data_IF_281029474837
#
_entry.id   IF_281029474837
#
_cell.length_a   1.000
_cell.length_b   1.000
_cell.length_c   1.000
_cell.angle_alpha   90.00
_cell.angle_beta   90.00
_cell.angle_gamma   90.00
#
_symmetry.space_group_name_H-M   'P 1'
#
loop_
_entity.id
_entity.type
_entity.pdbx_description
1 polymer ?
#
# COMPACT_ATOMS: atom_id res chain seq x y z
N UNK A 1 6.26 46.89 -4.41
CA UNK A 1 7.01 44.89 -4.61
C UNK A 1 8.37 45.24 -3.92
N UNK A 2 8.62 44.82 -2.58
CA UNK A 2 9.94 44.58 -1.73
C UNK A 2 11.00 42.99 -2.52
N UNK A 3 11.41 42.96 -3.40
CA UNK A 3 11.91 41.71 -3.74
C UNK A 3 13.17 41.31 -2.72
N UNK A 4 11.95 39.97 -1.85
CA UNK A 4 12.38 39.56 -0.76
C UNK A 4 13.77 39.19 -1.66
N UNK A 5 14.81 39.78 -0.91
CA UNK A 5 16.47 38.27 -1.46
C UNK A 5 15.91 36.78 -1.03
N UNK A 6 16.10 35.99 -1.98
CA UNK A 6 15.86 34.71 -1.02
C UNK A 6 17.34 34.53 -0.72
N UNK A 7 17.74 34.53 0.59
CA UNK A 7 19.43 34.68 0.90
C UNK A 7 18.96 32.96 1.38
N UNK A 8 18.70 32.21 1.68
CA UNK A 8 18.54 30.95 1.92
C UNK A 8 19.76 30.16 0.81
N UNK A 9 20.13 29.09 1.70
CA UNK A 9 21.75 28.19 1.06
C UNK A 9 22.61 28.71 0.83
N UNK A 10 22.49 30.46 1.06
CA UNK A 10 24.07 31.57 0.92
C UNK A 10 24.82 31.46 1.74
N UNK A 11 26.51 31.79 1.99
CA UNK A 11 26.98 31.90 2.66
C UNK A 11 27.23 33.43 2.46
N UNK A 12 27.31 34.35 3.61
CA UNK A 12 27.56 35.33 4.11
C UNK A 12 28.59 35.62 5.15
N UNK A 13 29.13 36.60 4.83
CA UNK A 13 29.54 37.38 5.81
C UNK A 13 29.50 39.08 5.64
N UNK A 14 29.18 39.58 7.16
CA UNK A 14 29.05 40.77 7.34
C UNK A 14 30.27 41.02 7.82
N UNK A 15 30.47 42.60 8.07
CA UNK A 15 31.89 43.27 8.52
C UNK A 15 31.14 44.69 9.37
N UNK A 16 31.28 44.38 10.28
CA UNK A 16 29.89 45.73 11.41
C UNK A 16 30.70 46.24 12.43
N UNK A 17 30.45 47.60 13.01
CA UNK A 17 30.64 47.93 14.45
C UNK A 17 29.73 48.18 14.87
N UNK A 18 28.35 47.93 14.21
CA UNK A 18 27.38 48.59 14.56
C UNK A 18 26.22 46.99 15.60
N UNK A 19 25.73 47.85 16.74
CA UNK A 19 24.74 46.67 18.17
C UNK A 19 23.78 46.22 16.63
N UNK A 20 24.15 44.52 16.50
CA UNK A 20 23.80 43.49 15.67
C UNK A 20 21.94 43.34 15.94
N UNK A 21 21.21 43.20 16.93
CA UNK A 21 19.64 43.72 17.31
C UNK A 21 19.30 44.74 16.31
N UNK A 22 20.22 46.05 16.84
CA UNK A 22 19.35 47.13 16.03
C UNK A 22 19.97 46.92 14.53
N UNK A 23 20.87 46.49 13.98
CA UNK A 23 20.70 46.19 12.37
C UNK A 23 20.07 45.54 11.59
N UNK A 24 19.83 44.05 12.76
CA UNK A 24 18.64 42.90 11.91
C UNK A 24 17.53 43.11 12.28
N UNK A 25 16.91 44.23 12.72
CA UNK A 25 15.60 44.19 13.44
C UNK A 25 14.81 44.16 12.19
N UNK A 26 14.92 44.64 10.95
CA UNK A 26 13.96 44.48 9.71
C UNK A 26 14.44 43.17 8.99
N UNK A 27 15.53 42.80 8.95
CA UNK A 27 16.49 41.46 8.15
C UNK A 27 15.90 40.23 8.94
N UNK A 28 15.12 39.67 7.91
CA UNK A 28 14.85 37.84 8.27
C UNK A 28 16.09 37.27 7.33
N UNK A 29 17.24 36.27 8.62
CA UNK A 29 18.29 35.48 8.66
C UNK A 29 17.38 34.19 8.59
N UNK A 30 17.09 33.49 7.19
CA UNK A 30 17.13 32.01 7.72
C UNK A 30 18.07 31.18 8.18
N UNK A 31 17.61 30.78 9.11
CA UNK A 31 18.35 29.94 9.60
C UNK A 31 19.33 28.50 8.80
N UNK A 32 18.28 28.28 7.54
CA UNK A 32 19.13 27.66 6.52
C UNK A 32 20.67 28.42 6.00
N UNK A 33 20.38 29.49 5.94
CA UNK A 33 21.04 30.51 5.84
C UNK A 33 22.64 30.10 6.56
N UNK A 34 24.54 30.28 6.31
CA UNK A 34 25.55 30.91 6.74
C UNK A 34 25.58 32.15 7.40
N UNK A 35 24.94 32.89 7.73
CA UNK A 35 25.31 34.51 8.08
C UNK A 35 25.86 34.77 8.65
N UNK A 36 27.22 34.93 8.56
CA UNK A 36 28.57 35.25 9.71
C UNK A 36 28.86 36.64 9.76
N UNK A 37 29.01 37.42 10.77
CA UNK A 37 29.46 38.76 11.28
C UNK A 37 30.74 39.13 12.10
N UNK A 38 31.22 39.54 11.72
CA UNK A 38 32.37 39.94 12.02
C UNK A 38 32.49 41.45 12.72
N UNK A 39 32.37 41.30 14.36
CA UNK A 39 32.44 42.78 14.32
C UNK A 39 33.84 42.99 15.16
N UNK A 40 33.86 44.46 15.52
CA UNK A 40 35.59 44.87 15.46
C UNK A 40 35.01 45.51 16.88
N UNK A 41 35.71 45.05 17.80
CA UNK A 41 35.82 46.10 19.25
C UNK A 41 37.58 46.45 19.06
N UNK A 42 37.60 48.45 19.33
CA UNK A 42 38.91 49.11 18.96
C UNK A 42 39.93 48.20 19.68
N UNK A 43 39.74 47.15 20.38
CA UNK A 43 40.93 46.67 21.15
C UNK A 43 41.66 45.71 19.51
N UNK A 44 41.40 45.52 18.60
CA UNK A 44 42.03 44.48 17.72
C UNK A 44 41.61 43.15 18.29
N UNK A 45 40.32 42.87 18.54
CA UNK A 45 39.92 41.80 18.56
C UNK A 45 38.67 41.70 17.72
N UNK A 46 38.80 40.94 16.57
CA UNK A 46 37.55 40.25 16.21
C UNK A 46 36.53 39.17 16.15
N UNK A 47 35.34 39.45 16.72
CA UNK A 47 34.38 38.74 17.27
C UNK A 47 33.87 38.01 16.07
N UNK A 48 33.95 36.36 15.90
CA UNK A 48 33.35 36.31 14.78
C UNK A 48 31.67 35.37 15.09
N UNK A 49 30.30 35.93 15.00
CA UNK A 49 29.20 35.40 15.41
C UNK A 49 28.70 35.32 14.30
N UNK A 50 27.49 33.99 14.24
CA UNK A 50 26.64 33.53 13.16
C UNK A 50 25.27 34.20 13.54
N UNK A 51 24.47 35.02 12.70
CA UNK A 51 23.53 35.11 13.55
C UNK A 51 22.15 34.37 12.16
N UNK A 52 21.43 33.76 13.06
CA UNK A 52 20.14 33.60 12.50
C UNK A 52 18.70 33.77 13.19
N UNK A 53 17.69 33.54 13.02
CA UNK A 53 16.24 33.52 13.26
C UNK A 53 15.84 32.23 12.52
N UNK A 54 14.76 31.43 13.54
CA UNK A 54 14.43 29.93 13.03
C UNK A 54 12.96 30.50 12.53
N UNK A 55 11.91 31.80 13.27
CA UNK A 55 10.93 31.65 12.32
C UNK A 55 10.92 33.11 11.74
N UNK A 56 10.37 34.38 11.18
CA UNK A 56 10.06 35.49 10.95
C UNK A 56 9.82 36.08 12.71
N UNK A 57 9.28 35.53 12.88
CA UNK A 57 8.38 36.27 14.57
C UNK A 57 9.74 35.65 16.00
N UNK A 58 10.53 34.52 15.53
CA UNK A 58 11.26 34.31 16.61
C UNK A 58 12.24 35.48 16.58
N UNK A 59 12.62 35.84 17.83
CA UNK A 59 13.74 36.16 18.50
C UNK A 59 14.76 35.86 17.61
N UNK A 60 15.99 36.85 17.77
CA UNK A 60 17.39 36.66 16.53
C UNK A 60 18.42 35.97 17.52
N UNK A 61 19.20 34.89 17.02
CA UNK A 61 19.90 33.90 17.89
C UNK A 61 21.29 34.59 17.26
N UNK A 62 22.20 34.30 18.49
CA UNK A 62 23.47 34.60 18.42
C UNK A 62 24.30 33.54 18.65
N UNK A 63 25.47 32.73 17.47
CA UNK A 63 25.88 31.33 18.00
C UNK A 63 27.59 32.25 17.83
N UNK A 64 27.90 32.49 19.01
CA UNK A 64 29.49 33.06 18.91
C UNK A 64 30.18 31.41 18.46
N UNK A 65 31.19 31.76 17.63
CA UNK A 65 31.87 31.34 16.71
C UNK A 65 33.81 30.78 17.38
N UNK A 66 33.84 31.95 17.34
CA UNK A 66 35.37 32.35 17.51
C UNK A 66 35.72 33.96 17.87
N UNK A 67 36.48 34.24 18.55
CA UNK A 67 37.23 35.19 19.07
C UNK A 67 39.05 35.80 18.39
N UNK A 68 38.58 36.33 17.08
CA UNK A 68 40.07 36.42 16.59
C UNK A 68 41.20 37.64 16.75
N UNK A 69 42.26 37.65 16.51
CA UNK A 69 43.46 38.44 17.07
C UNK A 69 44.16 38.13 15.78
N UNK A 70 45.52 38.99 15.92
CA UNK A 70 46.29 38.83 14.57
C UNK A 70 47.16 37.80 14.78
N UNK A 71 47.54 37.31 16.46
CA UNK A 71 48.03 36.17 16.52
C UNK A 71 48.26 34.93 16.44
N UNK A 72 46.59 34.69 16.04
CA UNK A 72 46.16 33.72 16.38
C UNK A 72 44.78 33.14 15.19
N UNK A 73 46.16 31.51 14.51
CA UNK A 73 45.07 31.08 13.55
C UNK A 73 43.96 30.45 13.61
N UNK A 74 43.01 30.83 12.73
CA UNK A 74 41.76 30.78 12.79
C UNK A 74 41.24 29.52 12.39
N UNK A 75 40.54 29.03 13.80
CA UNK A 75 40.38 27.61 14.01
C UNK A 75 38.77 27.48 13.93
N UNK A 76 38.58 26.81 12.82
CA UNK A 76 37.00 26.56 12.37
C UNK A 76 36.65 25.30 12.58
N UNK A 77 35.11 25.41 12.92
CA UNK A 77 34.52 23.64 13.58
C UNK A 77 33.44 23.86 13.62
N UNK A 78 33.21 23.27 12.25
CA UNK A 78 32.13 22.57 11.64
C UNK A 78 31.25 21.88 12.34
N UNK A 79 31.55 21.58 13.42
CA UNK A 79 30.21 21.29 14.97
C UNK A 79 29.08 21.83 14.79
N UNK A 80 29.95 23.30 14.94
CA UNK A 80 28.78 24.08 15.13
C UNK A 80 26.95 24.55 14.51
N UNK A 81 27.66 23.84 13.30
CA UNK A 81 26.05 24.04 12.25
C UNK A 81 25.40 22.86 12.24
N UNK A 82 25.92 22.10 12.95
CA UNK A 82 25.11 20.65 13.58
C UNK A 82 24.47 21.30 14.62
N UNK A 83 25.00 21.70 15.66
CA UNK A 83 24.15 22.05 17.04
C UNK A 83 23.20 22.79 16.41
N UNK A 84 23.10 24.35 16.05
CA UNK A 84 21.88 24.37 15.20
C UNK A 84 20.49 23.82 14.79
N UNK A 85 20.69 22.56 14.37
CA UNK A 85 19.92 21.80 14.11
C UNK A 85 19.21 20.67 15.18
N UNK A 86 19.62 21.05 16.44
CA UNK A 86 19.34 19.93 17.05
C UNK A 86 17.85 20.29 18.22
N UNK A 87 18.08 21.82 18.42
CA UNK A 87 16.84 22.96 18.88
C UNK A 87 16.44 23.96 18.19
N UNK A 88 15.31 23.75 18.64
CA UNK A 88 13.90 24.98 17.79
C UNK A 88 13.62 25.93 19.02
N UNK A 89 14.38 25.78 20.53
CA UNK A 89 13.98 26.63 21.28
C UNK A 89 12.92 27.06 21.66
N UNK A 90 11.73 25.54 21.39
CA UNK A 90 10.66 25.87 21.85
C UNK A 90 9.41 27.14 20.99
N UNK A 91 9.96 26.74 19.79
CA UNK A 91 8.77 27.39 18.27
C UNK A 91 8.20 27.09 18.44
N UNK A 92 6.61 27.80 18.46
CA UNK A 92 5.43 27.30 17.72
C UNK A 92 5.44 27.09 16.75
N UNK A 93 4.92 25.60 15.93
CA UNK A 93 5.10 25.45 14.59
C UNK A 93 2.95 25.46 14.89
N UNK A 94 2.34 25.78 13.59
CA UNK A 94 0.79 25.85 13.87
C UNK A 94 1.21 24.36 12.47
N UNK A 95 0.27 23.38 13.02
CA UNK A 95 0.06 22.33 12.36
C UNK A 95 -2.04 22.00 12.21
N UNK A 96 -2.18 21.73 10.72
CA UNK A 96 -3.27 21.50 10.78
C UNK A 96 -3.23 20.04 10.52
N UNK A 97 -4.74 19.43 11.24
CA UNK A 97 -5.03 18.01 11.25
C UNK A 97 -6.54 17.71 10.80
N UNK A 98 -6.94 16.51 10.40
CA UNK A 98 -7.74 16.23 10.43
C UNK A 98 -8.24 14.87 10.88
N UNK A 99 -9.51 14.64 10.58
CA UNK A 99 -9.91 13.01 11.68
C UNK A 99 -10.11 12.09 10.56
N UNK A 100 -9.34 11.30 10.57
CA UNK A 100 -9.65 10.00 9.32
C UNK A 100 -8.45 8.60 10.12
N UNK A 101 -8.67 7.41 9.23
CA UNK A 101 -8.66 6.22 10.18
C UNK A 101 -6.98 6.50 9.97
N UNK A 102 -5.97 7.45 9.66
CA UNK A 102 -4.80 6.99 9.63
C UNK A 102 -4.24 8.30 10.48
N UNK A 103 -4.84 9.21 10.93
CA UNK A 103 -5.02 10.23 12.11
C UNK A 103 -6.15 10.75 12.33
N UNK A 104 -5.87 10.99 14.01
CA UNK A 104 -7.33 11.56 14.36
C UNK A 104 -7.02 12.43 15.55
N UNK A 105 -8.02 13.26 16.11
CA UNK A 105 -7.71 14.19 17.40
C UNK A 105 -7.83 13.18 18.21
N UNK A 106 -7.30 12.73 19.89
CA UNK A 106 -7.34 12.39 20.59
C UNK A 106 -8.08 13.34 21.98
N UNK A 107 -7.92 14.93 21.83
CA UNK A 107 -8.22 15.68 22.79
C UNK A 107 -8.50 16.83 22.37
N UNK A 108 -9.61 17.62 22.89
CA UNK A 108 -9.74 18.73 22.44
C UNK A 108 -9.97 20.06 23.47
N UNK A 109 -9.81 20.93 23.90
CA UNK A 109 -10.20 22.30 24.44
C UNK A 109 -11.59 22.41 24.54
N UNK A 110 -11.86 22.98 25.88
CA UNK A 110 -13.45 23.89 26.04
C UNK A 110 -14.00 24.44 24.51
N UNK A 111 -12.98 24.91 23.67
CA UNK A 111 -13.47 25.92 22.62
C UNK A 111 -13.89 24.97 21.35
N UNK A 112 -13.17 23.36 21.24
CA UNK A 112 -13.18 22.86 20.09
C UNK A 112 -11.92 22.86 19.66
N UNK A 113 -10.93 23.31 19.80
CA UNK A 113 -9.75 23.00 19.20
C UNK A 113 -8.62 22.14 20.10
N UNK A 114 -8.14 21.38 18.93
CA UNK A 114 -7.34 19.95 19.01
C UNK A 114 -6.37 20.52 20.27
N UNK A 115 -5.89 19.24 20.94
CA UNK A 115 -4.79 19.99 21.94
C UNK A 115 -3.97 18.58 21.84
N UNK A 116 -4.33 17.67 21.49
CA UNK A 116 -3.71 16.30 21.51
C UNK A 116 -3.92 15.33 20.11
N UNK A 117 -2.86 14.88 19.36
CA UNK A 117 -3.39 13.89 17.81
C UNK A 117 -3.14 12.46 18.22
N UNK A 118 -3.71 11.47 17.47
CA UNK A 118 -3.05 10.10 17.25
C UNK A 118 -3.13 9.93 15.74
N UNK A 119 -2.78 8.69 15.22
CA UNK A 119 -2.55 7.83 14.52
C UNK A 119 -0.99 7.76 14.29
N UNK A 120 -0.45 7.04 13.20
CA UNK A 120 1.27 6.92 13.24
C UNK A 120 2.02 8.45 12.62
N UNK A 121 1.29 9.19 11.70
CA UNK A 121 1.77 10.42 11.85
C UNK A 121 1.93 11.19 12.55
N UNK A 122 1.35 11.37 13.54
CA UNK A 122 1.15 12.03 15.23
C UNK A 122 2.19 11.14 16.09
N UNK A 123 2.68 10.14 15.95
CA UNK A 123 3.98 9.85 16.91
C UNK A 123 4.54 9.86 16.11
N UNK A 124 4.60 9.79 14.90
CA UNK A 124 6.24 10.12 14.03
C UNK A 124 6.10 11.94 14.35
N UNK A 125 5.19 12.64 14.72
CA UNK A 125 5.03 14.30 14.49
C UNK A 125 5.54 14.43 15.95
N UNK A 126 5.27 13.80 17.47
CA UNK A 126 5.37 13.44 18.80
C UNK A 126 6.57 13.43 19.31
N UNK A 127 7.63 12.51 18.13
CA UNK A 127 9.04 12.35 18.44
C UNK A 127 9.71 13.16 18.07
N UNK A 128 9.27 13.71 16.78
CA UNK A 128 9.82 14.91 16.35
C UNK A 128 9.86 16.23 17.52
N UNK A 129 8.56 16.56 18.01
CA UNK A 129 8.09 17.35 18.61
C UNK A 129 9.83 17.54 20.02
N UNK A 130 9.48 16.73 20.48
CA UNK A 130 10.63 15.97 21.69
C UNK A 130 11.86 16.40 21.23
N UNK A 131 12.49 15.72 20.42
CA UNK A 131 13.56 15.68 19.67
C UNK A 131 14.32 16.98 19.05
N UNK A 132 13.50 17.96 18.64
CA UNK A 132 14.24 19.24 18.28
C UNK A 132 13.33 20.24 19.23
N UNK A 133 12.83 20.35 20.37
CA UNK A 133 12.39 21.10 21.31
C UNK A 133 11.42 22.18 20.76
N UNK A 134 10.34 21.89 19.82
CA UNK A 134 9.60 22.67 19.52
C UNK A 134 8.03 22.35 20.01
N UNK A 135 6.92 23.29 20.14
CA UNK A 135 5.68 23.18 20.15
C UNK A 135 4.42 22.85 19.32
N UNK A 136 3.40 22.18 19.08
CA UNK A 136 2.49 22.55 18.17
C UNK A 136 1.25 23.45 18.52
N UNK A 137 0.68 23.84 17.73
CA UNK A 137 -0.68 24.69 17.64
C UNK A 137 -1.20 23.97 17.08
N UNK A 138 -2.40 22.76 17.38
CA UNK A 138 -3.18 22.44 16.38
C UNK A 138 -4.51 23.20 15.61
N UNK A 139 -4.68 22.92 14.16
CA UNK A 139 -5.61 23.64 13.83
C UNK A 139 -6.25 22.22 13.32
N UNK A 140 -7.80 22.61 12.99
CA UNK A 140 -8.76 21.34 12.35
C UNK A 140 -8.81 22.36 10.94
N UNK A 141 -8.70 20.94 9.73
CA UNK A 141 -8.92 21.44 8.43
C UNK A 141 -10.23 22.07 8.09
N UNK A 142 -10.74 23.05 7.75
CA UNK A 142 -11.84 24.34 7.62
C UNK A 142 -13.19 22.90 7.18
N UNK A 143 -12.79 22.39 5.69
CA UNK A 143 -13.36 21.60 5.02
C UNK A 143 -13.68 20.78 5.26
N UNK A 144 -13.08 19.79 6.60
CA UNK A 144 -12.77 18.40 6.38
C UNK A 144 -12.01 17.57 5.80
N UNK A 145 -11.32 18.12 4.44
CA UNK A 145 -11.00 17.61 3.29
C UNK A 145 -8.83 17.86 3.50
N UNK A 146 -8.48 16.61 2.94
CA UNK A 146 -7.17 16.31 2.50
C UNK A 146 -6.35 18.18 1.75
N UNK A 147 -7.10 18.03 0.31
CA UNK A 147 -7.35 18.86 -0.54
C UNK A 147 -6.99 18.24 -1.88
N UNK A 148 -7.88 18.79 -2.46
CA UNK A 148 -7.70 18.39 -4.81
C UNK A 148 -8.13 19.77 -4.88
N UNK A 149 -6.84 19.59 -6.02
CA UNK A 149 -7.43 21.22 -7.12
C UNK A 149 -8.97 20.63 -7.54
N UNK A 150 -9.61 22.82 -7.67
CA UNK A 150 -11.09 22.57 -7.99
C UNK A 150 -10.88 22.72 -9.22
N UNK A 151 -11.83 23.18 -10.03
CA UNK A 151 -11.99 23.25 -10.98
C UNK A 151 -11.67 24.81 -11.43
N UNK A 152 -12.12 25.48 -10.80
CA UNK A 152 -11.40 27.08 -10.63
C UNK A 152 -10.15 27.26 -10.54
N UNK A 153 -9.03 25.93 -9.80
CA UNK A 153 -7.99 26.45 -10.39
C UNK A 153 -7.19 26.41 -8.42
N UNK A 154 -7.72 27.08 -8.03
CA UNK A 154 -7.87 26.92 -6.66
C UNK A 154 -7.84 25.68 -5.58
N UNK A 155 -6.83 25.44 -4.36
CA UNK A 155 -6.91 24.30 -3.51
C UNK A 155 -7.93 24.66 -2.66
N UNK A 156 -8.17 23.33 -1.81
CA UNK A 156 -9.22 23.19 -0.82
C UNK A 156 -8.08 22.34 0.37
N UNK A 157 -9.13 22.10 1.51
CA UNK A 157 -8.45 21.59 2.57
C UNK A 157 -7.26 21.75 3.15
N UNK A 158 -6.60 20.69 3.79
CA UNK A 158 -5.35 21.39 4.48
C UNK A 158 -4.31 21.50 3.38
N UNK A 159 -4.38 21.24 1.86
CA UNK A 159 -3.54 21.70 1.09
C UNK A 159 -3.42 23.02 0.93
N UNK A 160 -4.46 23.53 1.17
CA UNK A 160 -5.06 25.16 0.82
C UNK A 160 -4.33 25.66 2.03
N UNK A 161 -4.94 25.20 3.46
CA UNK A 161 -4.11 26.02 4.62
C UNK A 161 -2.99 26.18 4.43
N UNK A 162 -1.86 25.09 4.22
CA UNK A 162 -0.52 25.19 3.89
C UNK A 162 -0.14 26.26 3.03
N UNK A 163 -0.59 26.11 1.66
CA UNK A 163 -0.26 26.95 0.47
C UNK A 163 -0.53 28.26 0.44
N UNK A 164 -1.76 28.44 1.39
CA UNK A 164 -1.95 30.13 1.75
C UNK A 164 -1.21 30.61 3.23
N UNK A 165 -0.68 29.83 3.66
CA UNK A 165 0.24 30.39 4.93
C UNK A 165 -0.62 30.26 6.04
N UNK A 166 -0.97 29.39 6.01
CA UNK A 166 -2.53 29.73 7.69
C UNK A 166 -2.08 28.85 8.70
N UNK A 167 -1.10 27.99 8.27
CA UNK A 167 -0.24 26.88 9.13
C UNK A 167 1.01 26.96 8.26
N UNK A 168 2.15 26.17 9.40
CA UNK A 168 3.43 25.82 8.39
C UNK A 168 3.14 24.08 8.39
N UNK A 169 3.05 23.73 8.86
CA UNK A 169 2.87 22.22 8.09
C UNK A 169 1.21 21.34 8.16
N UNK A 170 1.30 20.34 7.98
CA UNK A 170 0.14 19.89 7.90
C UNK A 170 0.57 18.46 8.62
N UNK A 171 0.10 17.82 9.28
CA UNK A 171 0.55 16.50 10.69
C UNK A 171 -0.71 15.63 9.83
N UNK A 172 -0.64 14.83 8.78
CA UNK A 172 -1.56 13.88 8.52
C UNK A 172 -0.96 12.73 7.55
N UNK A 173 -1.53 11.87 6.69
CA UNK A 173 -0.81 11.04 5.92
C UNK A 173 -1.37 10.91 4.75
N UNK A 174 -0.36 12.11 4.28
CA UNK A 174 -0.55 12.80 2.46
C UNK A 174 -0.03 12.07 1.82
N UNK A 175 -0.35 11.22 0.27
CA UNK A 175 0.42 10.66 -0.59
C UNK A 175 1.00 12.06 -1.42
N UNK A 176 1.86 11.29 -1.76
CA UNK A 176 2.99 12.38 -2.16
C UNK A 176 2.75 12.62 -3.55
N UNK A 177 1.91 13.76 -4.09
CA UNK A 177 1.80 13.36 -5.72
C UNK A 177 2.72 14.60 -6.22
N UNK A 178 2.79 14.94 -7.77
CA UNK A 178 3.25 15.96 -8.57
C UNK A 178 2.52 17.20 -8.15
N UNK A 179 1.18 17.17 -8.37
CA UNK A 179 0.23 18.02 -8.40
C UNK A 179 0.48 18.89 -7.27
N UNK A 180 0.39 18.43 -6.07
CA UNK A 180 0.66 18.87 -4.93
C UNK A 180 2.16 19.50 -4.59
N UNK A 181 2.61 18.85 -4.95
CA UNK A 181 4.32 19.35 -4.91
C UNK A 181 4.60 20.11 -5.61
N UNK A 182 4.30 20.78 -6.73
CA UNK A 182 3.68 22.34 -7.02
C UNK A 182 3.48 23.68 -6.31
N UNK A 183 2.59 22.89 -5.06
CA UNK A 183 2.26 23.88 -4.45
C UNK A 183 2.26 24.21 -2.55
N UNK A 184 2.87 22.87 -2.57
CA UNK A 184 3.39 22.56 -1.49
C UNK A 184 4.79 21.61 -0.87
N UNK A 185 5.64 21.29 -0.10
CA UNK A 185 6.57 20.71 0.07
C UNK A 185 6.48 19.46 1.00
N UNK A 186 6.93 18.50 0.66
CA UNK A 186 6.84 17.22 1.83
C UNK A 186 7.82 16.84 2.35
N UNK A 187 7.49 16.55 4.09
CA UNK A 187 8.50 16.18 4.64
C UNK A 187 9.01 14.45 3.90
N UNK A 188 10.26 14.21 4.64
CA UNK A 188 10.70 13.01 4.46
C UNK A 188 9.55 11.25 4.72
N UNK A 189 9.47 10.78 3.79
CA UNK A 189 8.67 9.47 3.61
C UNK A 189 8.76 8.75 5.00
N UNK A 190 7.73 8.33 5.44
CA UNK A 190 7.07 8.10 6.44
C UNK A 190 7.02 6.23 6.21
N UNK A 191 6.54 5.95 4.89
CA UNK A 191 5.57 4.76 4.75
C UNK A 191 5.69 4.82 3.22
N UNK A 192 6.07 3.43 2.55
CA UNK A 192 5.29 3.40 1.24
C UNK A 192 4.61 2.29 1.74
N UNK A 193 3.37 3.17 0.73
CA UNK A 193 2.29 1.91 0.82
C UNK A 193 1.80 1.59 -0.89
N UNK A 194 0.45 0.73 -1.18
CA UNK A 194 -0.13 0.98 -2.26
C UNK A 194 -1.69 1.26 -2.57
N UNK A 195 -2.32 1.62 -3.04
CA UNK A 195 -3.84 1.66 -3.46
C UNK A 195 -4.06 0.45 -3.93
N UNK A 196 -4.72 -0.29 -3.31
CA UNK A 196 -5.30 -1.64 -3.80
C UNK A 196 -6.44 -1.77 -4.14
N UNK A 197 -6.89 -2.81 -4.98
CA UNK A 197 -8.38 -2.57 -5.21
C UNK A 197 -9.11 -3.81 -4.46
N UNK A 198 -9.82 -4.05 -3.63
CA UNK A 198 -10.59 -4.78 -3.01
C UNK A 198 -11.69 -5.29 -3.02
N UNK A 199 -12.30 -7.04 -3.41
CA UNK A 199 -13.58 -7.26 -3.57
C UNK A 199 -13.91 -8.08 -2.42
N UNK A 200 -15.50 -8.33 -2.27
CA UNK A 200 -15.46 -9.23 -0.66
C UNK A 200 -15.03 -10.61 -1.92
N UNK A 201 -14.54 -11.51 -0.92
CA UNK A 201 -14.02 -12.78 -0.47
C UNK A 201 -15.89 -13.91 -1.46
N UNK A 202 -15.15 -14.15 -2.88
CA UNK A 202 -16.08 -15.25 -3.25
C UNK A 202 -16.89 -16.18 -2.13
N UNK A 203 -17.93 -16.11 -1.69
CA UNK A 203 -18.83 -17.06 -1.00
C UNK A 203 -18.22 -18.15 -1.88
N UNK A 204 -18.12 -19.04 -0.64
CA UNK A 204 -17.75 -20.58 -1.03
C UNK A 204 -18.51 -21.53 -2.60
N UNK A 205 -18.01 -21.76 -3.60
CA UNK A 205 -19.01 -21.69 -4.83
C UNK A 205 -19.11 -23.30 -3.83
N UNK A 206 -20.19 -23.85 -3.89
CA UNK A 206 -20.55 -25.19 -3.71
C UNK A 206 -20.09 -25.92 -5.11
N UNK A 207 -19.13 -26.93 -4.45
CA UNK A 207 -18.73 -27.45 -5.05
C UNK A 207 -19.57 -28.29 -5.72
N UNK A 208 -19.34 -28.14 -7.62
CA UNK A 208 -19.98 -28.78 -8.70
C UNK A 208 -19.77 -30.20 -8.43
N UNK A 209 -20.47 -31.36 -9.02
CA UNK A 209 -19.99 -33.02 -9.25
C UNK A 209 -19.04 -32.45 -10.13
N UNK A 210 -19.38 -31.86 -11.32
CA UNK A 210 -18.72 -31.42 -12.35
C UNK A 210 -16.58 -31.56 -12.35
N UNK A 211 -16.56 -30.73 -10.87
CA UNK A 211 -15.26 -30.61 -10.53
C UNK A 211 -14.66 -31.20 -10.01
N UNK A 212 -15.09 -32.65 -9.54
CA UNK A 212 -14.34 -33.59 -9.22
C UNK A 212 -13.75 -34.46 -10.25
N UNK A 213 -14.41 -34.64 -12.20
CA UNK A 213 -13.92 -34.85 -12.54
C UNK A 213 -13.24 -34.42 -13.45
N UNK A 214 -12.85 -32.81 -13.50
CA UNK A 214 -11.66 -32.21 -13.95
C UNK A 214 -10.66 -32.01 -12.96
N UNK A 215 -10.57 -32.84 -12.27
CA UNK A 215 -9.37 -33.41 -11.39
C UNK A 215 -8.15 -34.03 -11.82
N UNK A 216 -8.69 -34.43 -13.07
CA UNK A 216 -7.96 -35.38 -14.07
C UNK A 216 -8.00 -34.56 -15.08
N UNK A 217 -6.71 -34.84 -15.77
CA UNK A 217 -6.80 -34.08 -16.86
C UNK A 217 -7.55 -35.07 -17.83
N UNK A 218 -8.25 -34.96 -19.52
CA UNK A 218 -8.91 -35.67 -20.08
C UNK A 218 -7.78 -36.29 -20.58
N UNK A 219 -6.53 -36.13 -20.97
CA UNK A 219 -5.63 -37.41 -21.32
C UNK A 219 -5.33 -38.61 -20.00
N UNK A 220 -5.57 -38.05 -19.18
CA UNK A 220 -5.62 -39.46 -18.32
C UNK A 220 -6.86 -40.17 -18.31
N UNK A 221 -8.18 -39.14 -18.28
CA UNK A 221 -9.53 -39.73 -18.90
C UNK A 221 -9.27 -41.24 -20.03
N UNK A 222 -8.46 -40.57 -21.04
CA UNK A 222 -8.25 -41.61 -21.95
C UNK A 222 -7.31 -42.85 -21.88
N UNK A 223 -6.34 -42.20 -21.06
CA UNK A 223 -5.97 -43.84 -20.86
C UNK A 223 -6.19 -44.97 -19.61
N UNK A 224 -7.22 -44.13 -19.13
CA UNK A 224 -8.13 -45.18 -18.12
C UNK A 224 -9.13 -46.08 -19.11
N UNK A 225 -9.86 -45.17 -19.93
CA UNK A 225 -10.29 -45.69 -20.97
C UNK A 225 -9.97 -46.83 -21.86
N UNK A 226 -8.30 -46.81 -22.49
CA UNK A 226 -7.50 -47.44 -23.31
C UNK A 226 -7.56 -48.84 -22.07
N UNK A 227 -6.84 -48.18 -20.98
CA UNK A 227 -6.37 -49.31 -20.30
C UNK A 227 -7.62 -50.57 -19.91
N UNK A 228 -9.41 -50.06 -19.85
CA UNK A 228 -10.25 -50.80 -19.50
C UNK A 228 -10.38 -51.24 -20.94
N UNK A 229 -10.43 -51.21 -22.00
CA UNK A 229 -10.77 -51.49 -23.21
C UNK A 229 -9.58 -53.00 -23.40
N UNK A 230 -8.36 -52.34 -23.53
CA UNK A 230 -7.17 -53.28 -23.49
C UNK A 230 -7.33 -54.48 -22.66
N UNK A 231 -7.25 -54.03 -21.00
CA UNK A 231 -8.00 -55.14 -20.39
C UNK A 231 -9.30 -56.28 -20.58
N UNK A 232 -10.14 -55.19 -21.26
CA UNK A 232 -11.27 -56.07 -21.52
C UNK A 232 -11.23 -56.69 -23.02
N UNK A 233 -10.22 -56.70 -23.62
CA UNK A 233 -10.38 -57.02 -25.26
C UNK A 233 -9.24 -58.62 -24.66
N UNK A 234 -8.50 -58.72 -23.64
CA UNK A 234 -7.63 -59.37 -23.61
C UNK A 234 -8.17 -60.45 -22.10
N UNK A 235 -9.14 -60.08 -21.31
CA UNK A 235 -10.25 -60.84 -20.69
C UNK A 235 -11.23 -61.44 -22.12
N UNK A 236 -11.70 -61.29 -23.21
CA UNK A 236 -12.34 -61.88 -23.95
C UNK A 236 -11.20 -63.08 -24.84
N UNK A 237 -9.90 -62.66 -24.98
CA UNK A 237 -9.58 -63.53 -26.02
C UNK A 237 -9.30 -65.12 -25.36
N UNK A 238 -8.88 -64.35 -23.58
CA UNK A 238 -9.12 -65.49 -22.68
C UNK A 238 -10.18 -66.48 -22.30
N UNK A 239 -11.32 -65.80 -22.64
CA UNK A 239 -12.72 -66.29 -22.16
C UNK A 239 -12.67 -67.26 -23.72
N UNK A 240 -12.17 -66.49 -24.64
CA UNK A 240 -12.51 -67.26 -26.20
C UNK A 240 -11.01 -68.49 -26.22
N UNK A 241 -10.58 -68.02 -25.69
CA UNK A 241 -9.26 -69.44 -25.89
C UNK A 241 -9.45 -70.87 -25.23
N UNK A 242 -10.14 -70.61 -24.51
CA UNK A 242 -10.49 -71.77 -23.29
C UNK A 242 -12.04 -72.61 -23.64
N UNK A 243 -13.00 -71.49 -24.28
CA UNK A 243 -13.81 -71.92 -24.77
C UNK A 243 -13.82 -73.16 -25.91
N UNK A 244 -12.74 -72.51 -26.58
CA UNK A 244 -12.49 -73.43 -27.79
C UNK A 244 -11.24 -74.76 -27.26
N UNK A 245 -10.47 -74.32 -26.40
CA UNK A 245 -9.86 -75.25 -25.61
C UNK A 245 -10.01 -76.52 -25.08
N UNK A 246 -11.11 -76.16 -24.10
CA UNK A 246 -11.36 -77.30 -23.12
C UNK A 246 -13.07 -77.20 -23.05
N UNK A 247 -13.56 -78.24 -24.00
CA UNK A 247 -15.22 -78.30 -23.71
C UNK A 247 -15.24 -79.17 -22.49
N UNK A 248 -16.09 -78.19 -22.18
CA UNK A 248 -16.66 -78.10 -20.81
C UNK A 248 -16.12 -77.63 -19.48
N UNK A 249 -16.62 -77.24 -18.74
CA UNK A 249 -16.86 -75.98 -17.40
C UNK A 249 -15.79 -75.08 -17.24
N UNK A 250 -16.36 -73.60 -18.12
CA UNK A 250 -15.85 -72.19 -17.80
C UNK A 250 -16.90 -71.81 -16.65
N UNK A 251 -15.96 -71.91 -15.31
CA UNK A 251 -16.85 -71.64 -14.35
C UNK A 251 -17.08 -69.63 -14.37
N UNK A 252 -16.53 -69.48 -15.01
CA UNK A 252 -16.26 -67.61 -15.04
C UNK A 252 -16.72 -67.60 -16.72
N UNK A 253 -18.60 -66.78 -16.51
CA UNK A 253 -18.85 -65.37 -17.30
C UNK A 253 -17.83 -64.74 -17.89
N UNK A 254 -18.21 -64.01 -19.25
CA UNK A 254 -17.75 -63.18 -19.46
C UNK A 254 -18.07 -61.84 -18.76
N UNK A 255 -19.10 -61.42 -18.39
CA UNK A 255 -19.83 -60.76 -17.16
C UNK A 255 -18.80 -60.59 -16.24
N UNK A 256 -18.80 -61.70 -15.27
CA UNK A 256 -17.87 -61.77 -14.07
C UNK A 256 -16.17 -60.92 -14.95
N UNK A 257 -15.63 -61.54 -15.62
CA UNK A 257 -14.66 -60.36 -16.34
C UNK A 257 -14.72 -58.84 -16.04
N UNK A 258 -15.68 -58.54 -16.82
CA UNK A 258 -16.28 -57.12 -16.39
C UNK A 258 -16.23 -56.58 -15.01
N UNK A 259 -17.25 -57.13 -14.86
CA UNK A 259 -17.27 -57.15 -13.06
C UNK A 259 -15.69 -56.72 -11.92
N UNK A 260 -14.93 -58.04 -12.72
CA UNK A 260 -13.63 -57.66 -12.19
C UNK A 260 -12.94 -56.37 -12.55
N UNK A 261 -13.24 -56.48 -14.07
CA UNK A 261 -11.79 -54.92 -14.58
C UNK A 261 -12.40 -54.05 -13.51
N UNK A 262 -14.33 -53.91 -13.26
CA UNK A 262 -14.70 -52.52 -12.95
C UNK A 262 -14.53 -52.41 -11.22
N UNK A 263 -14.24 -53.58 -11.21
CA UNK A 263 -13.67 -53.74 -8.93
C UNK A 263 -12.49 -53.47 -9.19
N UNK A 264 -11.73 -53.66 -9.85
CA UNK A 264 -10.36 -53.10 -9.82
C UNK A 264 -9.59 -51.92 -9.91
N UNK A 265 -10.92 -51.58 -10.57
CA UNK A 265 -11.23 -49.52 -10.48
C UNK A 265 -11.34 -49.34 -9.56
N UNK A 266 -12.67 -49.87 -9.17
CA UNK A 266 -13.06 -49.22 -7.91
C UNK A 266 -12.19 -49.79 -6.38
N UNK A 267 -11.26 -50.19 -6.52
CA UNK A 267 -10.50 -51.10 -5.94
C UNK A 267 -11.43 -52.27 -4.93
N UNK A 268 -12.22 -52.38 -5.40
CA UNK A 268 -13.23 -53.71 -4.96
C UNK A 268 -12.64 -54.98 -5.52
N UNK A 269 -11.78 -55.98 -5.15
CA UNK A 269 -11.17 -57.18 -5.33
C UNK A 269 -12.67 -58.14 -5.39
N UNK A 270 -12.91 -58.81 -6.70
CA UNK A 270 -13.62 -60.32 -6.80
C UNK A 270 -12.68 -61.12 -7.11
N UNK A 271 -12.95 -62.20 -6.35
CA UNK A 271 -12.04 -63.49 -6.47
C UNK A 271 -11.92 -64.12 -7.22
N UNK A 272 -11.31 -63.81 -9.05
CA UNK A 272 -11.51 -64.34 -10.07
C UNK A 272 -10.00 -65.29 -10.40
N UNK A 273 -9.82 -66.61 -10.28
CA UNK A 273 -8.82 -67.09 -10.33
C UNK A 273 -8.40 -67.32 -11.81
N UNK A 274 -7.55 -67.04 -12.15
CA UNK A 274 -7.01 -67.39 -13.41
C UNK A 274 -5.45 -68.07 -13.19
N UNK A 275 -5.66 -68.91 -14.86
CA UNK A 275 -5.16 -70.06 -14.55
C UNK A 275 -3.50 -69.93 -15.94
N UNK A 276 -3.50 -69.05 -16.13
CA UNK A 276 -1.59 -69.25 -17.23
C UNK A 276 -1.23 -67.98 -16.69
N UNK A 277 -0.57 -67.71 -16.87
CA UNK A 277 0.96 -66.82 -16.86
C UNK A 277 0.77 -65.62 -17.14
N UNK A 278 0.36 -65.31 -18.71
CA UNK A 278 0.19 -64.40 -19.29
C UNK A 278 -0.93 -63.66 -18.67
N UNK A 279 -2.14 -63.89 -18.77
CA UNK A 279 -3.47 -63.44 -17.71
C UNK A 279 -2.80 -63.15 -16.69
N UNK A 280 -2.06 -63.61 -15.80
CA UNK A 280 -2.05 -62.91 -13.95
C UNK A 280 -1.47 -61.82 -14.52
N UNK A 281 -0.28 -61.83 -15.29
CA UNK A 281 0.65 -60.71 -15.79
C UNK A 281 0.09 -59.04 -15.99
N UNK A 282 -1.30 -59.32 -16.80
CA UNK A 282 -1.93 -58.40 -17.34
C UNK A 282 -3.05 -57.76 -16.50
N UNK A 283 -3.33 -58.88 -14.93
CA UNK A 283 -4.09 -58.87 -14.45
C UNK A 283 -3.59 -57.59 -13.13
N UNK A 284 -2.12 -58.48 -12.61
CA UNK A 284 -1.28 -57.36 -11.61
C UNK A 284 -0.73 -56.24 -12.59
N UNK A 285 -0.62 -55.69 -13.65
CA UNK A 285 -0.12 -54.47 -14.36
C UNK A 285 -1.50 -54.18 -14.26
N UNK A 286 -2.86 -54.25 -14.23
CA UNK A 286 -4.18 -53.56 -14.55
C UNK A 286 -4.49 -52.93 -13.47
N UNK A 287 -3.99 -53.66 -12.32
CA UNK A 287 -4.27 -53.48 -10.69
C UNK A 287 -3.11 -52.45 -10.10
N UNK A 288 -1.96 -52.56 -10.70
CA UNK A 288 -1.05 -51.32 -10.30
C UNK A 288 -1.01 -50.21 -11.04
N UNK A 289 -1.54 -50.26 -12.62
CA UNK A 289 -1.92 -48.92 -13.06
C UNK A 289 -2.83 -48.35 -12.71
N UNK A 290 -4.33 -48.69 -11.76
CA UNK A 290 -5.46 -48.54 -11.14
C UNK A 290 -4.91 -48.30 -9.70
N UNK A 291 -3.98 -48.73 -9.13
CA UNK A 291 -3.57 -48.55 -7.91
C UNK A 291 -2.24 -46.94 -7.74
N UNK A 292 -1.92 -47.00 -9.04
CA UNK A 292 -1.22 -45.62 -9.22
C UNK A 292 -2.01 -44.18 -9.81
N UNK A 293 -3.14 -44.24 -10.75
CA UNK A 293 -3.89 -43.41 -10.69
C UNK A 293 -4.96 -43.11 -9.70
N UNK A 294 -5.37 -44.07 -8.84
CA UNK A 294 -6.01 -43.75 -7.74
C UNK A 294 -5.42 -42.68 -6.92
N UNK A 295 -4.22 -43.28 -6.39
CA UNK A 295 -3.13 -42.59 -5.17
C UNK A 295 -3.00 -41.09 -6.17
N UNK A 296 -3.35 -41.31 -6.54
CA UNK A 296 -2.55 -39.97 -7.89
C UNK A 296 -3.80 -38.71 -7.77
N UNK A 297 -5.38 -39.39 -8.16
CA UNK A 297 -6.71 -39.23 -8.09
C UNK A 297 -6.37 -38.46 -6.65
N UNK A 298 -6.40 -39.52 -5.48
CA UNK A 298 -6.24 -38.78 -4.21
C UNK A 298 -5.82 -37.89 -3.48
N UNK A 299 -4.32 -37.66 -3.96
CA UNK A 299 -3.43 -37.08 -3.51
C UNK A 299 -3.64 -35.79 -4.18
N UNK A 300 -4.14 -35.73 -5.07
CA UNK A 300 -4.46 -33.77 -6.50
C UNK A 300 -6.15 -33.50 -5.58
N UNK A 301 -6.77 -34.92 -4.94
CA UNK A 301 -8.44 -33.79 -4.77
C UNK A 301 -7.54 -33.15 -3.25
N UNK A 302 -7.11 -34.11 -2.21
CA UNK A 302 -6.43 -33.76 -1.17
C UNK A 302 -6.06 -32.08 -1.37
N UNK A 303 -5.47 -32.24 -2.32
CA UNK A 303 -4.27 -30.90 -2.21
C UNK A 303 -5.65 -29.69 -2.61
N UNK A 304 -6.27 -29.93 -3.98
CA UNK A 304 -7.67 -29.03 -4.42
C UNK A 304 -8.33 -28.71 -3.01
N UNK A 305 -8.92 -29.53 -2.15
CA UNK A 305 -9.77 -29.36 -0.90
C UNK A 305 -8.81 -28.79 -0.05
N UNK A 306 -7.43 -29.21 0.44
CA UNK A 306 -6.64 -27.87 1.44
C UNK A 306 -6.31 -26.56 1.11
N UNK A 307 -6.45 -26.17 -0.23
CA UNK A 307 -6.28 -25.25 -0.87
C UNK A 307 -7.35 -24.63 -1.44
N UNK A 308 -8.23 -23.66 -0.71
CA UNK A 308 -9.18 -22.96 -1.31
C UNK A 308 -8.94 -21.95 -1.74
N UNK A 309 -8.00 -21.85 -3.35
CA UNK A 309 -7.59 -20.21 -3.63
C UNK A 309 -9.09 -20.04 -3.89
N UNK A 310 -9.48 -18.83 -4.13
CA UNK A 310 -10.90 -18.27 -4.52
C UNK A 310 -10.28 -17.85 -6.14
N UNK A 311 -11.18 -18.80 -6.90
CA UNK A 311 -11.27 -18.14 -8.49
C UNK A 311 -11.77 -16.82 -8.53
N UNK A 312 -11.26 -15.86 -8.60
CA UNK A 312 -10.85 -14.14 -9.15
C UNK A 312 -11.41 -14.05 -10.29
N UNK A 313 -12.15 -13.17 -9.99
CA UNK A 313 -13.27 -12.99 -11.60
C UNK A 313 -12.50 -12.06 -12.74
N UNK A 314 -11.11 -11.42 -11.89
CA UNK A 314 -10.11 -10.43 -13.11
C UNK A 314 -9.11 -10.58 -11.72
N UNK A 315 -7.64 -10.33 -12.79
CA UNK A 315 -6.42 -10.03 -11.72
C UNK A 315 -6.18 -8.78 -11.71
N UNK A 316 -6.01 -7.74 -12.71
CA UNK A 316 -5.70 -6.57 -13.12
C UNK A 316 -6.71 -5.79 -13.36
N UNK A 317 -6.50 -4.12 -13.43
CA UNK A 317 -7.32 -3.18 -13.65
C UNK A 317 -8.06 -3.17 -15.60
N UNK A 318 -7.46 -3.77 -16.45
CA UNK A 318 -8.16 -3.77 -17.22
C UNK A 318 -8.94 -5.36 -17.27
N UNK A 319 -8.42 -6.05 -16.56
CA UNK A 319 -9.72 -6.97 -16.12
C UNK A 319 -10.77 -6.90 -15.71
N UNK A 320 -11.10 -5.55 -14.56
CA UNK A 320 -12.29 -5.19 -14.18
C UNK A 320 -12.50 -4.10 -14.92
N UNK A 321 -12.40 -3.76 -16.02
CA UNK A 321 -12.58 -2.71 -17.10
C UNK A 321 -13.34 -3.78 -18.31
N UNK A 322 -12.62 -4.69 -18.71
CA UNK A 322 -13.02 -5.48 -19.52
C UNK A 322 -14.53 -6.63 -18.96
N UNK A 323 -14.92 -6.88 -17.64
CA UNK A 323 -15.52 -7.45 -17.20
C UNK A 323 -16.67 -6.68 -17.19
N UNK A 324 -16.91 -5.48 -16.71
CA UNK A 324 -17.87 -4.60 -17.04
C UNK A 324 -19.23 -4.75 -15.71
N UNK A 325 -18.95 -5.78 -15.39
CA UNK A 325 -20.04 -5.99 -14.29
C UNK A 325 -19.45 -5.90 -12.82
N UNK A 326 -18.79 -4.94 -12.82
CA UNK A 326 -18.32 -4.87 -11.29
C UNK A 326 -18.17 -2.87 -11.51
N UNK A 327 -18.91 -2.48 -10.29
CA UNK A 327 -18.75 -0.99 -9.94
C UNK A 327 -16.98 -0.71 -8.93
N UNK A 328 -16.72 0.21 -9.85
CA UNK A 328 -15.13 0.91 -9.00
C UNK A 328 -15.96 1.87 -8.16
N UNK A 329 -15.27 1.53 -6.51
CA UNK A 329 -15.66 2.86 -6.09
C UNK A 329 -14.22 3.56 -5.08
N UNK A 330 -14.04 4.80 -5.04
CA UNK A 330 -12.97 4.93 -4.52
C UNK A 330 -13.08 6.29 -3.57
N UNK A 331 -12.07 6.81 -2.48
CA UNK A 331 -12.62 7.74 -1.77
C UNK A 331 -12.73 9.24 -2.29
N UNK A 332 -13.58 10.16 -1.93
CA UNK A 332 -14.48 11.22 -2.16
C UNK A 332 -13.00 12.17 -1.33
N UNK A 333 -12.30 13.59 -2.73
CA UNK A 333 -11.87 14.56 -2.21
C UNK A 333 -10.26 13.77 -1.67
N UNK A 334 -9.88 12.66 -2.84
CA UNK A 334 -8.70 11.94 -2.11
C UNK A 334 -7.17 12.04 -3.09
N UNK A 335 -6.41 11.79 -2.51
CA UNK A 335 -5.33 11.62 -3.65
C UNK A 335 -5.34 10.40 -4.49
N UNK A 336 -6.51 9.30 -3.95
CA UNK A 336 -6.96 8.18 -4.75
C UNK A 336 -7.43 8.90 -6.17
N UNK A 337 -8.38 9.75 -6.07
CA UNK A 337 -8.94 10.17 -6.99
C UNK A 337 -8.19 10.80 -7.91
N UNK A 338 -7.50 11.60 -7.56
CA UNK A 338 -6.59 12.10 -8.32
C UNK A 338 -5.60 11.83 -9.10
N UNK A 339 -5.21 10.97 -8.62
CA UNK A 339 -4.35 10.11 -9.32
C UNK A 339 -4.81 9.07 -10.53
N UNK A 340 -5.75 9.02 -10.25
CA UNK A 340 -6.97 8.22 -11.17
C UNK A 340 -7.22 9.01 -12.37
N UNK A 341 -7.74 10.15 -12.22
CA UNK A 341 -8.26 11.35 -12.85
C UNK A 341 -7.12 11.71 -13.72
N UNK A 342 -5.79 12.04 -13.17
CA UNK A 342 -4.20 12.33 -14.17
C UNK A 342 -3.61 11.46 -14.61
N UNK A 343 -3.89 9.95 -14.60
CA UNK A 343 -3.62 9.20 -14.60
C UNK A 343 -3.17 8.72 -16.30
N UNK A 344 -2.11 8.88 -16.70
CA UNK A 344 -1.40 8.92 -18.06
C UNK A 344 -1.69 7.29 -19.01
N UNK A 345 -2.09 6.22 -18.20
CA UNK A 345 -2.35 4.64 -19.09
C UNK A 345 -3.93 5.46 -19.11
N UNK A 346 -3.73 4.16 -20.25
CA UNK A 346 -5.26 4.22 -21.24
C UNK A 346 -6.53 3.80 -20.24
N UNK A 347 -6.06 2.71 -19.63
CA UNK A 347 -6.48 1.76 -19.08
C UNK A 347 -7.42 2.76 -17.73
N UNK A 348 -6.25 3.42 -16.97
CA UNK A 348 -6.90 3.90 -15.65
C UNK A 348 -7.89 5.11 -16.01
N UNK A 349 -7.35 5.82 -17.38
CA UNK A 349 -8.36 7.01 -17.88
C UNK A 349 -9.42 6.18 -18.07
N UNK A 350 -9.94 5.35 -18.71
CA UNK A 350 -11.12 5.16 -19.23
C UNK A 350 -11.92 4.36 -18.31
N UNK A 351 -11.14 3.98 -17.45
CA UNK A 351 -12.15 3.33 -16.05
C UNK A 351 -12.51 4.92 -14.89
N UNK A 352 -11.62 6.12 -14.95
CA UNK A 352 -12.15 7.03 -14.62
C UNK A 352 -13.18 7.49 -14.94
N UNK A 353 -13.12 7.99 -16.47
CA UNK A 353 -14.26 8.38 -17.42
C UNK A 353 -15.14 7.58 -17.75
N UNK A 354 -15.49 6.57 -17.68
CA UNK A 354 -16.44 5.49 -17.76
C UNK A 354 -16.98 4.79 -16.77
N UNK A 355 -16.50 4.24 -15.65
CA UNK A 355 -16.79 3.56 -14.67
C UNK A 355 -16.83 4.93 -13.61
N UNK A 356 -16.01 5.55 -12.95
CA UNK A 356 -15.56 6.42 -11.97
C UNK A 356 -16.66 7.68 -11.93
N UNK A 357 -16.55 8.75 -13.26
CA UNK A 357 -17.27 10.03 -13.41
C UNK A 357 -18.43 9.88 -13.69
N UNK A 358 -19.35 8.61 -14.26
CA UNK A 358 -20.63 8.96 -14.60
C UNK A 358 -21.40 8.48 -13.12
N UNK A 359 -20.65 7.87 -11.95
CA UNK A 359 -21.12 7.01 -10.53
C UNK A 359 -20.65 8.27 -9.73
N UNK A 360 -21.06 9.43 -9.69
CA UNK A 360 -20.91 10.19 -8.63
C UNK A 360 -21.22 9.32 -6.38
N UNK A 361 -22.16 8.85 -6.95
CA UNK A 361 -22.75 8.07 -6.08
C UNK A 361 -21.67 6.61 -5.57
N UNK A 362 -20.90 6.64 -6.46
CA UNK A 362 -20.01 5.37 -5.74
C UNK A 362 -18.55 5.73 -5.46
N UNK A 363 -18.50 7.22 -5.40
CA UNK A 363 -17.70 7.84 -4.28
C UNK A 363 -17.81 7.85 -2.98
N UNK A 364 -16.58 7.30 -1.91
CA UNK A 364 -17.25 7.35 -0.44
C UNK A 364 -16.94 8.39 0.52
N UNK A 365 -17.65 8.79 1.11
CA UNK A 365 -17.31 9.52 1.58
C UNK A 365 -15.95 9.66 3.15
N UNK A 366 -15.86 7.95 3.19
CA UNK A 366 -14.40 7.63 4.24
C UNK A 366 -14.35 6.11 4.04
N UNK A 367 -12.72 5.84 4.34
CA UNK A 367 -12.38 4.76 4.06
C UNK A 367 -13.47 3.24 4.36
N UNK A 368 -13.98 3.82 5.81
CA UNK A 368 -14.64 2.53 6.37
C UNK A 368 -16.23 2.35 5.65
N UNK A 369 -16.61 2.98 5.35
CA UNK A 369 -17.62 3.19 4.93
C UNK A 369 -17.84 2.11 3.31
N UNK A 370 -16.89 3.11 2.24
CA UNK A 370 -16.04 2.75 0.60
C UNK A 370 -16.00 1.03 1.37
N UNK A 371 -15.12 0.63 2.33
CA UNK A 371 -15.20 -0.74 2.81
C UNK A 371 -16.52 -1.48 3.16
N UNK A 372 -17.27 -1.01 3.55
CA UNK A 372 -18.68 -1.65 3.84
C UNK A 372 -19.65 -1.73 2.57
N UNK A 373 -19.35 -0.86 1.77
CA UNK A 373 -19.90 -1.14 0.37
C UNK A 373 -20.06 -2.47 0.16
N UNK A 374 -18.34 -3.01 -0.14
CA UNK A 374 -18.32 -4.25 -0.76
C UNK A 374 -18.72 -5.29 0.01
N UNK A 375 -18.98 -4.92 1.18
CA UNK A 375 -19.57 -6.25 2.04
C UNK A 375 -21.63 -5.89 1.44
N UNK A 376 -21.96 -5.06 1.28
CA UNK A 376 -23.15 -4.68 1.07
C UNK A 376 -23.81 -4.80 0.00
N UNK A 377 -22.92 -4.45 -1.19
CA UNK A 377 -23.57 -4.31 -3.14
C UNK A 377 -22.98 -5.50 -3.39
N UNK A 378 -23.41 -5.69 -4.24
CA UNK A 378 -23.24 -7.31 -5.17
C UNK A 378 -22.51 -6.76 -5.99
N UNK A 379 -21.01 -7.35 -6.70
CA UNK A 379 -20.32 -6.84 -7.34
C UNK A 379 -19.75 -5.46 -7.17
N UNK A 380 -19.24 -5.18 -6.01
CA UNK A 380 -18.79 -3.46 -5.99
C UNK A 380 -17.00 -4.22 -5.60
N UNK A 381 -16.39 -3.04 -5.77
CA UNK A 381 -14.94 -3.32 -6.04
C UNK A 381 -14.58 -1.96 -5.52
N UNK A 382 -13.61 -1.81 -4.47
CA UNK A 382 -13.38 -0.44 -3.76
C UNK A 382 -11.78 -0.35 -3.75
N UNK A 383 -11.48 0.78 -4.30
CA UNK A 383 -10.15 1.38 -4.01
C UNK A 383 -9.60 1.59 -2.82
N UNK A 384 -8.95 1.33 -2.03
CA UNK A 384 -8.21 2.27 -0.90
C UNK A 384 -6.91 1.77 -0.58
N UNK A 385 -6.12 2.57 0.05
CA UNK A 385 -4.76 2.06 0.56
C UNK A 385 -4.51 0.75 1.66
N UNK A 386 -3.58 0.18 1.81
CA UNK A 386 -3.02 -1.35 2.58
C UNK A 386 -3.34 -0.97 3.95
N UNK A 387 -2.55 0.21 4.31
CA UNK A 387 -3.05 0.51 5.97
C UNK A 387 -4.19 0.81 6.16
N UNK A 388 -4.96 1.68 5.81
CA UNK A 388 -6.58 2.09 5.50
C UNK A 388 -7.38 0.67 5.79
N UNK A 389 -7.20 -0.36 4.88
CA UNK A 389 -7.88 -1.87 5.06
C UNK A 389 -7.52 -2.50 6.15
N UNK A 390 -6.39 -2.59 6.46
CA UNK A 390 -5.90 -3.17 7.84
C UNK A 390 -6.24 -2.39 8.96
N UNK A 391 -6.99 -1.15 9.11
CA UNK A 391 -6.97 -0.77 10.35
C UNK A 391 -8.86 -0.98 9.88
N UNK A 392 -9.45 -0.81 9.10
CA UNK A 392 -10.82 -1.11 8.99
C UNK A 392 -11.71 -2.75 8.61
N UNK A 393 -10.06 -3.53 8.31
CA UNK A 393 -10.83 -5.06 8.43
C UNK A 393 -11.86 -5.35 9.46
N UNK A 394 -10.97 -5.16 10.98
CA UNK A 394 -11.67 -6.19 11.53
C UNK A 394 -12.35 -5.50 12.47
N UNK A 395 -13.13 -4.22 11.48
CA UNK A 395 -14.97 -3.72 11.92
C UNK A 395 -15.57 -4.39 10.93
N UNK A 396 -14.98 -4.42 9.86
CA UNK A 396 -16.20 -5.24 8.89
C UNK A 396 -16.72 -6.49 9.12
N UNK A 397 -18.34 -7.10 8.85
CA UNK A 397 -18.98 -7.92 8.84
C UNK A 397 -18.56 -9.27 8.05
N UNK A 398 -17.32 -8.77 7.05
CA UNK A 398 -17.39 -9.58 5.62
C UNK A 398 -15.48 -9.79 5.55
N UNK A 399 -15.35 -11.08 4.86
CA UNK A 399 -14.13 -11.49 4.60
C UNK A 399 -13.78 -10.68 3.10
N UNK A 400 -12.80 -9.71 2.91
CA UNK A 400 -12.16 -9.12 1.80
C UNK A 400 -11.16 -9.54 1.10
N UNK A 401 -10.72 -9.56 -0.48
CA UNK A 401 -9.78 -10.23 -0.70
C UNK A 401 -9.16 -9.04 -1.55
N UNK A 402 -8.10 -9.33 -2.03
CA UNK A 402 -7.17 -8.22 -2.98
C UNK A 402 -6.94 -8.29 -4.49
N UNK A 403 -7.26 -7.71 -5.38
CA UNK A 403 -7.08 -7.80 -6.83
C UNK A 403 -5.70 -7.59 -7.24
N UNK A 404 -4.73 -9.03 -7.29
CA UNK A 404 -3.45 -9.07 -7.39
C UNK A 404 -2.68 -8.14 -8.18
N UNK A 405 -3.26 -7.73 -8.99
CA UNK A 405 -2.05 -6.42 -9.96
C UNK A 405 -3.11 -5.53 -10.30
N UNK A 406 -3.72 -5.42 -9.64
CA UNK A 406 -4.78 -3.55 -9.43
C UNK A 406 -4.21 -2.89 -8.43
N UNK A 407 -2.77 -2.37 -8.69
CA UNK A 407 -2.75 -1.77 -7.46
C UNK A 407 -1.69 -0.61 -7.97
N UNK A 408 -1.91 0.03 -7.38
CA UNK A 408 -0.89 1.24 -7.54
C UNK A 408 0.07 1.72 -6.47
N UNK A 409 1.31 2.06 -6.47
CA UNK A 409 2.64 2.27 -5.49
C UNK A 409 2.10 3.50 -5.13
N UNK A 410 2.08 4.05 -3.96
CA UNK A 410 2.08 5.28 -3.40
C UNK A 410 2.92 5.48 -1.68
N UNK A 411 3.60 6.80 -2.04
CA UNK A 411 4.36 6.91 -0.96
C UNK A 411 3.67 8.38 -0.22
N UNK A 412 3.65 7.98 0.94
CA UNK A 412 3.17 8.59 2.62
C UNK A 412 3.90 9.34 2.84
N UNK A 413 3.56 11.22 3.17
CA UNK A 413 4.45 11.87 4.03
C UNK A 413 3.30 12.45 4.68
N UNK A 414 4.31 13.60 5.67
CA UNK A 414 3.51 15.06 5.64
C UNK A 414 3.77 16.31 4.80
N UNK A 415 3.08 17.14 5.01
CA UNK A 415 2.95 18.42 4.02
C UNK A 415 4.00 19.22 5.13
N UNK A 416 4.59 20.53 4.11
CA UNK A 416 5.31 21.44 4.70
C UNK A 416 4.91 22.90 3.90
N UNK A 417 5.01 23.91 4.04
CA UNK A 417 4.76 24.89 3.35
C UNK A 417 5.88 25.02 2.60
N UNK A 418 5.73 25.51 1.13
CA UNK A 418 6.86 25.40 0.03
C UNK A 418 7.82 26.47 0.01
N UNK A 419 9.38 25.62 0.15
CA UNK A 419 10.41 26.46 0.30
C UNK A 419 10.44 27.03 2.27
N UNK A 420 9.74 26.19 2.81
CA UNK A 420 9.84 26.25 3.95
C UNK A 420 11.70 26.08 4.51
N UNK A 421 12.31 26.58 5.35
CA UNK A 421 13.84 26.71 5.96
C UNK A 421 13.49 25.10 6.80
N UNK A 422 12.26 25.17 7.82
CA UNK A 422 12.15 24.11 8.06
C UNK A 422 12.31 22.35 7.97
N UNK A 423 12.02 22.75 6.87
CA UNK A 423 11.44 21.34 6.21
C UNK A 423 12.84 20.71 5.82
N UNK A 424 14.05 21.11 6.18
CA UNK A 424 15.50 20.44 6.22
C UNK A 424 16.05 20.10 7.63
N UNK A 425 15.56 21.05 8.46
CA UNK A 425 15.80 19.86 10.20
C UNK A 425 14.94 19.12 10.22
N UNK A 426 13.46 19.21 9.96
CA UNK A 426 12.41 18.08 9.93
C UNK A 426 13.10 16.76 9.35
N UNK A 427 13.48 16.94 8.20
CA UNK A 427 14.08 16.19 7.10
C UNK A 427 15.56 14.99 7.92
N UNK A 428 15.90 15.43 8.33
CA UNK A 428 17.28 15.33 9.04
C UNK A 428 17.37 14.75 10.04
N UNK A 429 16.90 14.89 11.08
CA UNK A 429 16.34 13.98 12.27
C UNK A 429 15.29 12.77 11.86
#
# INVERSE_FOLDING_TARGET
>A
MSATINISRAKWILFTSAILESFFSDIYVPFDCQFLVAQFFGNGVITLSEVYRIHPTSKLHFLLITNWTSNLQLTWNDSNFHLKQQDLHGLIIKAAVINHTSSWVISANKHGKPLDIGGYPAVVWKVLETSLNFRTDYVYSNDGSWGILLKNGAWNGMIAMVARREVDVAVAAFSMSMTRHLVVDFLAPIVNDMHIVYIQHPKKLEWSWRQYIHILNSGIWLSVLTNIFLSMGLGTTYYVSRYYKHKYSAKIHFTDFLFHIYGTFCHQVLDVQVSTWSSRIVVYLTHLASTIIFAGFSATLISKLTINEPNLPFLDFKGIYRDGRYDLGILKDSAQYDLVKESKDNTINKIYNEMILPHPNNLAPSETEGLKWVCEKERFAYMCTHLSFRYSAPKLQCSLITVPRAYIPVTVGMVIQKNSSLARILNHK
#
